data_IF_780069290749
#
_entry.id   IF_780069290749
#
_cell.length_a   1.000
_cell.length_b   1.000
_cell.length_c   1.000
_cell.angle_alpha   90.00
_cell.angle_beta   90.00
_cell.angle_gamma   90.00
#
_symmetry.space_group_name_H-M   'P 1'
#
loop_
_entity.id
_entity.type
_entity.pdbx_description
1 polymer ?
#
# COMPACT_ATOMS: atom_id res chain seq x y z
N UNK A 1 -13.88 -13.11 -11.56
CA UNK A 1 -14.96 -12.01 -12.49
C UNK A 1 -14.19 -11.35 -13.76
N UNK A 2 -14.90 -11.56 -14.82
CA UNK A 2 -14.47 -10.67 -15.77
C UNK A 2 -13.91 -9.65 -15.59
N UNK A 3 -12.43 -9.53 -16.40
CA UNK A 3 -11.75 -8.41 -16.01
C UNK A 3 -12.43 -7.05 -16.77
N UNK A 4 -12.23 -6.40 -16.25
CA UNK A 4 -12.90 -4.96 -16.17
C UNK A 4 -12.02 -3.63 -16.22
N UNK A 5 -12.02 -3.02 -17.47
CA UNK A 5 -11.05 -1.91 -17.32
C UNK A 5 -11.67 -0.79 -16.96
N UNK A 6 -10.81 0.55 -16.24
CA UNK A 6 -11.14 1.25 -15.69
C UNK A 6 -11.28 2.72 -16.67
N UNK A 7 -12.46 3.22 -16.58
CA UNK A 7 -12.52 4.38 -17.35
C UNK A 7 -11.90 5.68 -16.80
N UNK A 8 -11.57 7.02 -17.64
CA UNK A 8 -10.41 7.65 -16.71
C UNK A 8 -11.35 8.46 -15.74
N UNK A 9 -12.63 8.50 -15.77
CA UNK A 9 -13.21 9.26 -14.83
C UNK A 9 -12.80 8.43 -13.24
N UNK A 10 -12.54 7.46 -13.20
CA UNK A 10 -12.25 6.34 -12.16
C UNK A 10 -13.50 5.93 -11.34
N UNK A 11 -15.29 6.05 -12.27
CA UNK A 11 -16.15 5.68 -11.77
C UNK A 11 -16.82 4.63 -12.75
N UNK A 12 -16.48 4.65 -13.62
CA UNK A 12 -17.14 3.96 -15.24
C UNK A 12 -16.08 2.68 -15.01
N UNK A 13 -17.18 1.78 -15.65
CA UNK A 13 -15.46 0.77 -15.94
C UNK A 13 -16.21 -0.01 -17.21
N UNK A 14 -15.58 -0.70 -17.91
CA UNK A 14 -15.95 -1.79 -19.27
C UNK A 14 -15.34 -2.81 -19.22
N UNK A 15 -15.75 -3.92 -20.02
CA UNK A 15 -15.65 -5.11 -19.94
C UNK A 15 -14.32 -5.16 -20.64
N UNK A 16 -13.39 -6.45 -20.64
CA UNK A 16 -11.83 -6.47 -20.85
C UNK A 16 -11.84 -6.08 -22.38
N UNK A 17 -12.79 -6.76 -23.30
CA UNK A 17 -12.62 -6.62 -24.52
C UNK A 17 -13.39 -5.53 -25.22
N UNK A 18 -13.51 -4.23 -24.20
CA UNK A 18 -14.03 -2.95 -24.40
C UNK A 18 -13.04 -1.63 -24.55
N UNK A 19 -13.56 -0.56 -25.05
CA UNK A 19 -12.78 0.92 -24.96
C UNK A 19 -13.93 1.88 -24.75
N UNK A 20 -13.30 2.44 -23.16
CA UNK A 20 -14.14 3.50 -23.02
C UNK A 20 -14.02 5.01 -23.80
N UNK A 21 -15.23 5.34 -24.02
CA UNK A 21 -15.57 6.47 -24.88
C UNK A 21 -16.95 7.42 -24.46
N UNK A 22 -16.20 8.87 -24.34
CA UNK A 22 -17.41 9.43 -23.35
C UNK A 22 -18.72 9.46 -24.83
N UNK A 23 -20.00 10.11 -24.00
CA UNK A 23 -20.86 10.00 -24.99
C UNK A 23 -21.29 11.69 -24.39
N UNK A 24 -22.73 12.03 -25.28
CA UNK A 24 -23.35 13.27 -25.64
C UNK A 24 -23.41 13.65 -24.42
N UNK A 25 -23.59 13.02 -23.71
CA UNK A 25 -23.89 13.61 -22.09
C UNK A 25 -22.50 14.02 -21.33
N UNK A 26 -21.47 13.40 -21.99
CA UNK A 26 -20.68 13.23 -20.79
C UNK A 26 -20.36 12.34 -19.85
N UNK A 27 -21.17 11.40 -19.73
CA UNK A 27 -20.67 10.31 -18.96
C UNK A 27 -19.89 8.87 -19.99
N UNK A 28 -20.00 8.18 -19.37
CA UNK A 28 -19.34 7.06 -20.04
C UNK A 28 -19.82 5.92 -20.70
N UNK A 29 -19.56 5.95 -22.17
CA UNK A 29 -20.00 4.44 -22.44
C UNK A 29 -18.54 3.45 -23.29
N UNK A 30 -18.88 1.98 -23.17
CA UNK A 30 -17.97 1.13 -24.03
C UNK A 30 -18.25 1.00 -25.23
N UNK A 31 -17.70 0.76 -26.24
CA UNK A 31 -17.31 0.25 -27.58
C UNK A 31 -17.07 -0.95 -27.72
N UNK A 32 -17.88 -1.55 -28.66
CA UNK A 32 -17.75 -3.10 -28.04
C UNK A 32 -16.36 -4.23 -28.93
N UNK A 33 -15.55 -2.95 -29.17
CA UNK A 33 -13.85 -3.33 -29.28
C UNK A 33 -12.76 -3.14 -28.94
N UNK A 34 -11.98 -3.75 -28.55
CA UNK A 34 -10.52 -2.72 -28.25
C UNK A 34 -9.75 -2.26 -28.85
N UNK A 35 -9.15 -0.93 -28.11
CA UNK A 35 -8.72 0.15 -29.08
C UNK A 35 -9.24 0.95 -30.11
N UNK A 36 -10.69 1.04 -29.56
CA UNK A 36 -11.58 1.75 -30.83
C UNK A 36 -11.50 3.21 -31.11
N UNK A 37 -11.57 3.62 -31.83
CA UNK A 37 -11.79 5.25 -32.27
C UNK A 37 -13.05 5.57 -32.19
N UNK A 38 -12.75 6.39 -30.74
CA UNK A 38 -14.33 7.35 -30.59
C UNK A 38 -14.79 8.35 -31.40
N UNK A 39 -15.62 7.86 -32.24
CA UNK A 39 -16.50 9.02 -33.00
C UNK A 39 -16.90 10.08 -32.55
N UNK A 40 -16.48 11.37 -33.31
CA UNK A 40 -17.10 13.10 -32.77
C UNK A 40 -18.44 13.12 -32.34
N UNK A 41 -19.23 12.62 -32.97
CA UNK A 41 -20.79 12.27 -32.87
C UNK A 41 -21.00 11.62 -31.26
N UNK A 42 -20.05 11.06 -30.71
CA UNK A 42 -20.41 10.65 -29.19
C UNK A 42 -21.10 9.46 -28.87
N UNK A 43 -22.09 9.00 -30.05
CA UNK A 43 -22.31 7.91 -30.22
C UNK A 43 -21.99 6.59 -30.12
N UNK A 44 -21.39 6.76 -31.52
CA UNK A 44 -20.76 5.57 -32.52
C UNK A 44 -18.75 5.59 -32.01
N UNK A 45 -18.38 4.36 -32.50
CA UNK A 45 -17.30 4.29 -32.58
C UNK A 45 -16.80 3.07 -33.35
N UNK A 46 -15.56 2.76 -34.09
CA UNK A 46 -14.73 2.26 -34.96
C UNK A 46 -13.25 1.41 -34.65
N UNK A 47 -13.09 0.41 -35.19
CA UNK A 47 -12.20 -0.04 -35.19
C UNK A 47 -10.98 0.27 -34.76
N UNK A 48 -9.37 0.28 -34.21
CA UNK A 48 -7.99 1.14 -34.29
C UNK A 48 -8.08 1.32 -35.88
N UNK A 49 -7.49 2.54 -35.94
CA UNK A 49 -6.91 2.48 -37.13
C UNK A 49 -7.72 2.62 -38.48
N UNK A 50 -9.00 2.83 -38.27
CA UNK A 50 -10.00 3.43 -39.35
C UNK A 50 -10.72 4.41 -38.79
N UNK A 51 -10.99 5.56 -40.28
CA UNK A 51 -12.00 6.80 -39.98
C UNK A 51 -13.19 7.03 -39.80
N UNK A 52 -14.00 7.57 -39.09
CA UNK A 52 -15.56 7.95 -38.78
C UNK A 52 -15.86 8.51 -39.67
N UNK A 53 -17.08 7.94 -41.06
CA UNK A 53 -17.44 8.25 -41.91
C UNK A 53 -19.04 8.05 -41.17
N UNK A 54 -19.27 9.75 -40.49
CA UNK A 54 -20.73 10.13 -40.02
C UNK A 54 -22.13 10.07 -41.04
N UNK A 55 -21.31 10.55 -42.27
CA UNK A 55 -22.40 10.76 -43.27
C UNK A 55 -23.07 9.86 -43.85
N UNK A 56 -22.27 8.51 -44.18
CA UNK A 56 -22.49 7.37 -44.46
C UNK A 56 -22.59 5.92 -43.87
N UNK A 57 -22.33 6.49 -42.21
CA UNK A 57 -22.60 5.48 -41.34
C UNK A 57 -21.60 4.49 -41.57
N UNK A 58 -20.10 4.70 -41.90
CA UNK A 58 -19.44 3.94 -42.38
C UNK A 58 -17.92 3.97 -41.26
N UNK A 59 -17.41 2.93 -41.25
CA UNK A 59 -15.52 2.78 -40.51
C UNK A 59 -15.10 3.00 -41.82
N UNK A 60 -14.26 3.99 -42.26
CA UNK A 60 -13.45 3.61 -43.21
C UNK A 60 -11.97 2.75 -43.14
N UNK A 61 -11.66 2.35 -43.89
CA UNK A 61 -10.39 1.36 -43.70
C UNK A 61 -9.80 1.01 -45.21
N UNK A 62 -8.69 0.80 -45.35
CA UNK A 62 -7.89 0.30 -46.41
C UNK A 62 -8.43 -1.58 -47.17
N UNK A 63 -8.84 -1.83 -46.27
CA UNK A 63 -8.87 -3.23 -46.55
C UNK A 63 -11.07 -3.84 -46.68
N UNK A 64 -11.43 -2.70 -46.54
CA UNK A 64 -13.00 -2.24 -46.54
C UNK A 64 -13.72 -1.18 -45.47
N UNK A 65 -14.91 -0.94 -45.98
CA UNK A 65 -16.41 -0.03 -45.03
C UNK A 65 -16.50 -1.26 -43.88
N UNK A 66 -16.82 -0.93 -42.88
CA UNK A 66 -17.62 -1.96 -41.91
C UNK A 66 -18.52 -0.45 -41.43
N UNK A 67 -19.82 -0.96 -41.30
CA UNK A 67 -20.59 -0.15 -40.35
C UNK A 67 -20.28 0.31 -38.60
N UNK A 68 -20.39 1.51 -38.27
CA UNK A 68 -20.35 2.17 -37.18
C UNK A 68 -20.26 1.19 -36.30
N UNK A 69 -19.94 0.91 -34.91
CA UNK A 69 -20.28 0.35 -33.89
C UNK A 69 -20.99 1.59 -33.07
N UNK A 70 -21.94 0.71 -32.34
CA UNK A 70 -22.75 1.52 -31.22
C UNK A 70 -22.27 1.31 -29.35
N UNK A 71 -22.07 2.54 -29.06
CA UNK A 71 -21.69 2.26 -27.01
C UNK A 71 -22.72 1.71 -26.76
N UNK A 72 -22.67 0.74 -25.52
CA UNK A 72 -23.32 0.75 -24.55
C UNK A 72 -22.84 1.84 -23.47
N UNK A 73 -23.53 1.36 -22.47
CA UNK A 73 -23.66 2.24 -21.14
C UNK A 73 -22.57 1.62 -20.60
N UNK A 74 -21.39 2.12 -20.07
CA UNK A 74 -20.64 1.94 -19.01
C UNK A 74 -20.91 1.65 -17.56
N UNK A 75 -20.55 -0.13 -17.07
CA UNK A 75 -20.79 -0.02 -16.21
C UNK A 75 -20.13 0.91 -14.89
N UNK A 76 -21.11 1.00 -13.55
CA UNK A 76 -20.38 2.02 -12.54
C UNK A 76 -19.45 0.96 -11.94
N UNK A 77 -18.73 1.31 -11.45
CA UNK A 77 -17.47 0.84 -10.86
C UNK A 77 -18.16 0.79 -9.37
N UNK A 78 -18.43 -0.53 -8.81
CA UNK A 78 -18.90 -0.18 -7.26
C UNK A 78 -17.42 -0.17 -7.14
N UNK A 79 -17.79 1.29 -5.60
CA UNK A 79 -16.89 1.38 -4.50
C UNK A 79 -15.82 0.43 -3.91
N UNK A 80 -14.90 0.11 -4.16
CA UNK A 80 -14.29 -0.36 -3.31
C UNK A 80 -15.24 -0.75 -1.73
N UNK A 81 -15.57 -2.17 -1.96
CA UNK A 81 -17.03 -3.09 -0.82
C UNK A 81 -15.94 -1.74 0.56
N UNK A 82 -16.27 -1.22 1.10
CA UNK A 82 -15.99 -0.51 2.38
C UNK A 82 -15.48 -1.73 3.35
N UNK A 83 -14.25 -1.94 3.26
CA UNK A 83 -13.70 -3.06 4.23
C UNK A 83 -14.16 -2.45 5.68
N UNK A 84 -15.27 -3.01 5.89
CA UNK A 84 -15.91 -2.85 6.99
C UNK A 84 -15.12 -3.77 7.78
N UNK A 85 -13.86 -2.26 8.50
CA UNK A 85 -12.86 -3.26 10.07
C UNK A 85 -14.02 -4.32 10.74
N UNK A 86 -13.74 -5.13 10.93
CA UNK A 86 -14.07 -5.55 11.74
C UNK A 86 -13.63 -5.12 13.06
N UNK A 87 -14.78 -4.60 13.72
CA UNK A 87 -14.62 -4.58 15.16
C UNK A 87 -14.75 -4.88 16.31
N UNK A 88 -13.69 -5.27 17.13
CA UNK A 88 -14.13 -5.78 18.68
C UNK A 88 -14.78 -4.45 19.63
N UNK A 89 -15.81 -5.35 20.17
CA UNK A 89 -16.56 -4.54 21.20
C UNK A 89 -15.88 -4.63 22.49
N UNK A 90 -15.23 -3.42 23.09
CA UNK A 90 -14.56 -3.47 24.03
C UNK A 90 -15.19 -3.65 25.36
N UNK A 91 -14.99 -4.22 26.43
CA UNK A 91 -15.90 -5.14 27.80
C UNK A 91 -17.21 -4.30 27.93
N UNK A 92 -16.29 -2.25 28.23
CA UNK A 92 -17.82 -1.52 28.54
C UNK A 92 -19.19 -1.27 27.23
N UNK A 93 -19.25 -2.06 26.45
CA UNK A 93 -19.96 -2.71 25.50
C UNK A 93 -19.86 -0.88 24.58
N UNK A 94 -19.37 -0.19 25.01
CA UNK A 94 -19.62 1.36 24.23
C UNK A 94 -18.37 1.36 22.90
N UNK A 95 -17.17 1.22 23.54
CA UNK A 95 -16.41 1.26 22.51
C UNK A 95 -15.48 0.41 21.61
N UNK A 96 -15.19 0.59 20.72
CA UNK A 96 -14.84 -0.20 19.86
C UNK A 96 -14.03 -0.38 18.86
N UNK A 97 -12.68 -1.26 19.00
CA UNK A 97 -11.94 -0.95 18.20
C UNK A 97 -11.70 -2.28 17.31
N UNK A 98 -10.68 -1.33 16.33
CA UNK A 98 -10.19 -2.61 14.68
C UNK A 98 -9.58 -3.70 15.13
N UNK A 99 -9.55 -4.73 13.77
CA UNK A 99 -9.78 -6.07 14.12
C UNK A 99 -8.39 -6.01 14.30
N UNK A 100 -7.52 -6.83 15.39
CA UNK A 100 -6.03 -6.81 15.99
C UNK A 100 -5.88 -6.09 16.64
N UNK A 101 -6.99 -4.95 16.90
CA UNK A 101 -6.16 -4.05 18.26
C UNK A 101 -7.13 -4.47 19.47
N UNK A 102 -6.44 -4.31 20.68
CA UNK A 102 -6.26 -4.72 21.62
C UNK A 102 -7.47 -3.49 23.00
N UNK A 103 -8.62 -3.09 23.70
CA UNK A 103 -9.12 -2.60 24.07
C UNK A 103 -8.62 -2.64 25.61
N UNK A 104 -7.53 -1.17 25.55
CA UNK A 104 -6.88 -0.98 26.89
C UNK A 104 -8.04 -0.08 27.29
N UNK A 105 -7.92 -0.23 28.75
CA UNK A 105 -8.75 0.25 29.99
C UNK A 105 -7.94 1.47 30.04
N UNK A 106 -8.58 2.88 30.17
CA UNK A 106 -7.75 4.31 30.14
C UNK A 106 -8.24 4.90 31.67
N UNK A 107 -9.75 4.61 32.23
CA UNK A 107 -10.30 5.15 32.95
C UNK A 107 -11.31 4.13 33.76
N UNK A 108 -11.87 4.20 34.54
CA UNK A 108 -13.09 3.21 35.41
C UNK A 108 -14.28 3.26 34.13
N UNK A 109 -14.28 4.21 33.17
CA UNK A 109 -15.46 3.97 32.51
C UNK A 109 -14.93 4.37 30.58
N UNK A 110 -14.01 4.63 30.29
CA UNK A 110 -13.38 4.99 29.49
C UNK A 110 -12.26 3.60 28.80
N UNK A 111 -12.32 3.29 27.60
CA UNK A 111 -11.43 2.43 26.96
C UNK A 111 -10.95 3.34 25.46
N UNK A 112 -9.99 1.94 24.85
CA UNK A 112 -9.34 3.03 24.01
C UNK A 112 -8.63 1.84 23.18
N UNK A 113 -8.11 2.26 21.87
CA UNK A 113 -7.69 1.32 21.22
C UNK A 113 -6.21 1.16 21.28
N UNK A 114 -4.81 -0.14 21.52
CA UNK A 114 -3.99 -0.69 21.40
C UNK A 114 -3.39 -1.13 20.06
N UNK A 115 -2.89 -0.67 19.18
CA UNK A 115 -2.76 -1.26 17.58
C UNK A 115 -2.44 -2.32 17.85
N UNK A 116 -1.62 -3.03 19.17
CA UNK A 116 -0.88 -4.40 19.13
C UNK A 116 -2.23 -4.83 19.53
N UNK A 117 -1.90 -6.78 19.02
CA UNK A 117 -3.12 -7.74 19.50
C UNK A 117 -2.41 -7.93 20.54
N UNK A 118 -3.37 -8.95 21.76
CA UNK A 118 -3.45 -9.06 22.76
C UNK A 118 -1.82 -7.99 23.81
N UNK A 119 -1.90 -6.83 23.30
CA UNK A 119 -1.17 -5.57 24.43
C UNK A 119 -1.83 -5.90 25.64
N UNK A 120 -0.88 -5.51 26.85
CA UNK A 120 -0.43 -5.54 27.79
C UNK A 120 -0.47 -3.86 27.90
N UNK A 121 -1.75 -3.49 28.47
CA UNK A 121 -2.16 -2.05 29.15
C UNK A 121 -1.70 -1.41 29.88
N UNK A 122 -0.77 -0.54 30.21
CA UNK A 122 -0.27 0.35 31.16
C UNK A 122 -0.99 1.24 31.97
N UNK A 123 -1.11 0.86 33.09
CA UNK A 123 -1.32 1.54 34.55
C UNK A 123 -1.43 3.26 33.86
N UNK A 124 -1.03 3.98 32.73
CA UNK A 124 -1.07 5.04 32.81
C UNK A 124 -2.36 5.71 31.52
N UNK A 125 -2.80 4.32 31.00
CA UNK A 125 -4.02 4.54 30.23
C UNK A 125 -3.36 4.99 29.11
N UNK A 126 -1.98 5.49 28.79
CA UNK A 126 -1.98 6.04 27.14
C UNK A 126 -1.30 4.61 26.95
N UNK A 127 -0.05 4.27 27.15
CA UNK A 127 1.16 3.19 26.49
C UNK A 127 0.23 1.55 26.29
N UNK A 128 0.90 1.04 25.93
CA UNK A 128 0.47 -0.46 25.55
C UNK A 128 1.77 -1.08 24.85
N UNK A 129 1.78 -2.46 25.55
CA UNK A 129 2.70 -3.52 25.68
C UNK A 129 2.56 -4.67 24.47
N UNK A 130 3.79 -5.35 23.91
CA UNK A 130 3.01 -6.09 23.49
C UNK A 130 2.95 -7.25 24.41
N UNK A 131 2.24 -8.95 23.93
CA UNK A 131 2.18 -9.52 24.87
C UNK A 131 3.13 -9.93 25.40
N UNK A 132 3.52 -10.57 26.70
CA UNK A 132 4.80 -11.15 27.45
C UNK A 132 5.60 -10.23 27.84
N UNK A 133 5.27 -8.52 27.36
CA UNK A 133 5.72 -7.51 28.32
C UNK A 133 5.15 -6.73 29.49
N UNK A 134 6.22 -5.99 30.63
CA UNK A 134 5.67 -5.36 31.00
C UNK A 134 5.59 -3.80 30.82
N UNK A 135 5.16 -3.26 31.42
CA UNK A 135 5.67 -1.38 31.15
C UNK A 135 6.68 -1.19 32.25
N UNK A 136 7.34 -0.24 31.99
CA UNK A 136 8.43 0.34 32.89
C UNK A 136 8.06 1.71 32.06
N UNK A 137 7.36 2.38 32.91
CA UNK A 137 6.73 3.73 32.89
C UNK A 137 7.63 4.79 33.76
N UNK A 138 8.73 4.87 33.67
CA UNK A 138 9.42 5.43 34.01
C UNK A 138 10.69 5.85 33.30
N UNK A 139 10.97 4.74 32.48
CA UNK A 139 12.05 4.90 31.05
C UNK A 139 10.64 4.68 29.89
N UNK A 140 9.41 4.72 30.00
CA UNK A 140 8.24 4.37 29.19
C UNK A 140 9.09 3.50 27.95
N UNK A 141 9.37 2.56 28.60
CA UNK A 141 9.35 1.31 27.90
C UNK A 141 9.36 0.11 27.85
N UNK A 142 8.83 -1.19 27.51
CA UNK A 142 8.23 -2.70 27.44
C UNK A 142 9.48 -3.30 27.91
N UNK A 143 9.92 -4.05 29.15
CA UNK A 143 10.70 -4.86 29.28
C UNK A 143 9.91 -6.09 29.39
N UNK A 144 10.54 -7.41 28.96
CA UNK A 144 10.34 -8.46 28.78
C UNK A 144 10.32 -9.54 30.09
N UNK A 145 9.73 -10.00 30.78
CA UNK A 145 9.94 -10.65 32.16
C UNK A 145 10.73 -11.85 32.37
N UNK A 146 11.33 -12.04 31.18
CA UNK A 146 12.80 -12.84 30.80
C UNK A 146 13.50 -11.64 30.34
N UNK A 147 14.95 -11.45 31.20
CA UNK A 147 16.13 -11.08 30.25
C UNK A 147 16.07 -12.41 29.37
N UNK A 148 15.83 -12.00 27.85
CA UNK A 148 16.37 -12.88 26.85
C UNK A 148 17.80 -12.01 27.03
N UNK A 149 18.71 -13.38 27.17
CA UNK A 149 20.12 -13.04 26.73
C UNK A 149 20.07 -12.66 25.20
N UNK A 150 20.77 -11.11 24.94
CA UNK A 150 20.78 -10.45 24.20
C UNK A 150 20.63 -11.26 23.21
N UNK A 151 20.04 -11.37 21.29
CA UNK A 151 19.72 -12.24 20.16
C UNK A 151 21.21 -11.44 19.78
N UNK A 152 22.27 -12.10 19.45
CA UNK A 152 23.34 -11.73 18.57
C UNK A 152 22.70 -11.11 17.83
N UNK A 153 22.46 -9.58 17.40
CA UNK A 153 22.06 -8.89 15.77
C UNK A 153 23.02 -10.09 14.98
N UNK A 154 22.25 -10.86 13.96
CA UNK A 154 22.75 -11.40 12.81
C UNK A 154 22.77 -10.22 12.24
N UNK A 155 24.41 -10.01 11.64
CA UNK A 155 25.35 -9.06 10.58
C UNK A 155 25.53 -7.82 11.17
N UNK A 156 26.49 -7.83 12.30
CA UNK A 156 27.46 -6.75 12.64
C UNK A 156 28.93 -7.56 12.10
N UNK A 157 30.05 -6.87 11.71
CA UNK A 157 31.18 -7.34 11.34
C UNK A 157 31.87 -6.99 12.94
N UNK A 158 32.30 -8.02 13.57
CA UNK A 158 33.17 -8.30 14.83
C UNK A 158 33.98 -7.68 14.52
N UNK A 159 34.89 -6.56 15.10
CA UNK A 159 36.26 -5.85 15.13
C UNK A 159 36.52 -6.57 16.27
N UNK A 160 36.32 -6.57 17.61
CA UNK A 160 36.80 -7.58 19.04
C UNK A 160 35.96 -8.14 20.08
N UNK A 161 36.00 -8.29 21.14
CA UNK A 161 35.31 -8.56 22.17
C UNK A 161 34.06 -7.62 22.50
N UNK A 162 34.67 -6.69 22.34
CA UNK A 162 33.48 -5.19 22.86
C UNK A 162 32.93 -4.45 21.67
N UNK A 163 33.64 -4.70 20.47
CA UNK A 163 33.19 -3.67 19.52
C UNK A 163 33.12 -4.41 18.13
N UNK A 164 31.71 -3.99 17.65
CA UNK A 164 31.10 -5.03 16.30
C UNK A 164 30.50 -3.72 16.00
N UNK A 165 30.17 -3.46 13.90
CA UNK A 165 29.94 -2.78 13.10
C UNK A 165 28.62 -2.97 12.52
N UNK A 166 27.88 -2.56 12.58
CA UNK A 166 26.59 -2.54 11.63
C UNK A 166 26.98 -3.25 10.15
N UNK A 167 26.12 -4.10 9.34
CA UNK A 167 26.15 -4.06 7.90
C UNK A 167 26.57 -2.97 6.71
N UNK A 168 27.57 -2.62 6.33
CA UNK A 168 28.12 -1.40 5.71
C UNK A 168 29.33 -1.20 6.15
N UNK A 169 29.79 -1.26 7.03
CA UNK A 169 30.81 -0.63 8.05
C UNK A 169 31.61 -1.77 8.04
N UNK A 170 32.96 -1.29 7.93
CA UNK A 170 34.43 -1.88 8.24
C UNK A 170 35.10 -1.48 9.68
N UNK A 171 35.58 -2.28 10.07
CA UNK A 171 36.83 -2.33 10.98
C UNK A 171 37.72 -1.46 11.10
N UNK A 172 37.84 -0.28 11.83
CA UNK A 172 39.43 0.26 11.67
C UNK A 172 39.40 0.50 12.65
N UNK A 173 41.03 0.46 13.42
CA UNK A 173 42.06 0.96 14.18
C UNK A 173 42.30 2.45 15.04
N UNK A 174 41.58 2.99 15.69
CA UNK A 174 41.56 4.67 15.80
C UNK A 174 43.50 5.05 16.29
N UNK A 175 43.79 6.01 16.13
CA UNK A 175 44.87 6.52 16.77
C UNK A 175 45.53 6.22 18.19
N UNK A 176 44.10 6.14 18.95
CA UNK A 176 43.79 5.80 20.72
C UNK A 176 44.32 4.19 20.67
N UNK A 177 44.06 3.19 19.51
CA UNK A 177 44.18 2.27 19.56
C UNK A 177 43.09 1.28 19.68
N UNK A 178 42.04 1.99 20.33
CA UNK A 178 40.21 1.30 19.85
C UNK A 178 40.14 1.24 19.07
N UNK A 179 39.07 -0.01 18.41
CA UNK A 179 38.31 0.13 17.10
C UNK A 179 37.00 0.91 16.96
N UNK A 180 37.02 1.30 15.47
CA UNK A 180 35.51 1.94 15.06
C UNK A 180 35.49 1.54 13.99
N UNK A 181 33.84 1.68 13.53
CA UNK A 181 33.36 1.45 12.04
C UNK A 181 33.52 2.70 11.26
N UNK A 182 33.95 2.40 9.92
CA UNK A 182 34.27 3.44 8.91
C UNK A 182 33.38 3.20 7.88
N UNK A 183 32.38 4.00 7.23
CA UNK A 183 31.61 3.72 6.04
C UNK A 183 32.26 3.09 4.95
N UNK A 184 31.99 1.74 4.10
CA UNK A 184 32.59 1.63 3.01
C UNK A 184 32.54 2.66 1.52
N UNK A 185 32.95 3.44 1.36
CA UNK A 185 33.09 4.70 0.04
C UNK A 185 34.78 4.84 0.55
N UNK A 186 35.38 4.06 -0.39
CA UNK A 186 37.05 4.74 -1.23
C UNK A 186 37.48 5.46 -0.44
N UNK A 187 38.65 5.38 0.38
CA UNK A 187 40.13 5.84 0.37
C UNK A 187 41.04 4.97 0.76
N UNK A 188 41.92 4.82 -0.27
CA UNK A 188 43.28 4.13 -0.30
C UNK A 188 44.22 3.71 0.64
N UNK A 189 44.70 2.36 0.99
CA UNK A 189 45.92 2.06 1.64
C UNK A 189 46.54 2.58 0.47
N UNK A 190 47.93 3.93 1.33
CA UNK A 190 48.79 4.38 0.83
C UNK A 190 49.85 3.99 2.53
N UNK A 191 50.91 3.74 1.77
CA UNK A 191 51.83 3.67 2.89
C UNK A 191 52.00 4.64 3.67
N UNK A 192 51.96 4.91 4.76
CA UNK A 192 52.44 6.53 5.83
C UNK A 192 54.23 6.11 5.75
N UNK A 193 54.55 6.87 5.41
CA UNK A 193 56.51 7.57 5.17
C UNK A 193 56.90 8.40 6.50
#
# INVERSE_FOLDING_TARGET
APRAVPCPDGQSECPDDATCCVTATGAWGCCPMPQASCCADKVHCCPHATLCDLAHGRCLSPAGDIPLATKFPAWKRQPPASVALRQVLCPDGRSACPDGATCCQLSSTQYGCCPLQNAVCCGDGRHCCPQGTTCDLERSTCTSARPLPALPKASDVRCDEETSCPDGNTCCRLSSGAWGCCPLEQVWGGPAH
#
